data_IF_188329954939
#
_entry.id   IF_188329954939
#
_cell.length_a   1.000
_cell.length_b   1.000
_cell.length_c   1.000
_cell.angle_alpha   90.00
_cell.angle_beta   90.00
_cell.angle_gamma   90.00
#
_symmetry.space_group_name_H-M   'P 1'
#
loop_
_entity.id
_entity.type
_entity.pdbx_description
1 polymer ?
#
# COMPACT_ATOMS: atom_id res chain seq x y z
N UNK A 1 -40.78 34.33 -25.57
CA UNK A 1 -40.08 33.85 -24.19
C UNK A 1 -41.27 32.29 -24.14
N UNK A 2 -40.09 31.18 -23.70
CA UNK A 2 -40.36 30.30 -23.32
C UNK A 2 -39.81 29.22 -23.46
N UNK A 3 -38.50 28.52 -23.17
CA UNK A 3 -37.39 27.74 -23.57
C UNK A 3 -37.82 26.62 -22.62
N UNK A 4 -38.05 26.00 -22.59
CA UNK A 4 -38.46 24.53 -21.83
C UNK A 4 -37.96 23.19 -22.34
N UNK A 5 -37.44 22.75 -21.45
CA UNK A 5 -36.15 21.69 -21.37
C UNK A 5 -36.67 20.25 -22.43
N UNK A 6 -35.57 19.83 -22.76
CA UNK A 6 -35.44 18.85 -24.00
C UNK A 6 -34.93 17.85 -22.47
N UNK A 7 -35.24 17.12 -21.85
CA UNK A 7 -34.95 15.88 -20.82
C UNK A 7 -33.97 14.98 -22.09
N UNK A 8 -32.63 15.46 -21.80
CA UNK A 8 -31.43 14.20 -22.36
C UNK A 8 -32.06 13.12 -21.67
N UNK A 9 -32.83 11.96 -21.80
CA UNK A 9 -32.64 10.68 -21.40
C UNK A 9 -31.41 10.00 -22.03
N UNK A 10 -29.86 10.61 -21.30
CA UNK A 10 -28.73 9.86 -21.47
C UNK A 10 -29.26 8.43 -20.29
N UNK A 11 -28.62 7.32 -21.02
CA UNK A 11 -28.79 6.03 -20.22
C UNK A 11 -27.63 6.48 -19.82
N UNK A 12 -27.42 6.21 -18.13
CA UNK A 12 -26.19 6.17 -17.24
C UNK A 12 -25.97 4.24 -17.48
N UNK A 13 -24.79 4.47 -18.65
CA UNK A 13 -23.84 3.75 -18.72
C UNK A 13 -22.85 3.89 -17.44
N UNK A 14 -23.53 3.25 -15.86
CA UNK A 14 -22.59 2.46 -15.23
C UNK A 14 -21.00 2.12 -15.52
N UNK A 15 -20.33 3.07 -15.77
CA UNK A 15 -19.00 2.74 -16.21
C UNK A 15 -18.06 1.96 -14.70
N UNK A 16 -18.48 1.19 -14.00
CA UNK A 16 -18.29 0.62 -12.84
C UNK A 16 -18.06 -0.86 -13.41
N UNK A 17 -17.48 -1.35 -14.70
CA UNK A 17 -16.88 -2.43 -14.64
C UNK A 17 -15.48 -1.75 -14.62
N UNK A 18 -15.36 -1.62 -13.29
CA UNK A 18 -13.74 -2.12 -12.84
C UNK A 18 -14.05 -3.45 -12.61
N UNK A 19 -13.23 -3.95 -13.08
CA UNK A 19 -13.18 -5.31 -13.48
C UNK A 19 -11.89 -4.98 -12.18
N UNK A 20 -12.74 -5.21 -10.65
CA UNK A 20 -11.52 -5.36 -9.46
C UNK A 20 -10.15 -6.93 -9.86
N UNK A 21 -9.27 -6.58 -10.59
CA UNK A 21 -8.67 -8.13 -10.96
C UNK A 21 -7.34 -7.32 -10.11
N UNK A 22 -7.14 -7.77 -8.58
CA UNK A 22 -6.30 -8.06 -7.34
C UNK A 22 -5.27 -8.50 -8.20
N UNK A 23 -4.13 -8.24 -7.84
CA UNK A 23 -3.16 -8.18 -8.58
C UNK A 23 -2.48 -9.63 -7.99
N UNK A 24 -1.93 -10.53 -9.11
CA UNK A 24 -1.03 -11.53 -8.02
C UNK A 24 -0.45 -11.43 -6.94
N UNK A 25 0.04 -10.50 -6.80
CA UNK A 25 1.04 -10.03 -5.41
C UNK A 25 0.43 -9.41 -4.54
N UNK A 26 -1.00 -8.92 -4.88
CA UNK A 26 -1.53 -8.45 -3.30
C UNK A 26 -1.67 -8.93 -2.70
N UNK A 27 -1.33 -8.56 -0.89
CA UNK A 27 -0.72 -8.86 0.10
C UNK A 27 -2.12 -8.98 1.03
N UNK A 28 -1.51 -9.89 1.89
CA UNK A 28 -3.13 -10.97 2.68
C UNK A 28 -3.07 -10.28 4.18
N UNK A 29 -2.29 -9.06 4.59
CA UNK A 29 -2.06 -8.44 5.51
C UNK A 29 -0.90 -7.63 5.75
N UNK A 30 -0.66 -6.79 6.45
CA UNK A 30 0.57 -6.16 6.52
C UNK A 30 1.25 -6.70 7.25
N UNK A 31 1.96 -7.75 7.61
CA UNK A 31 3.04 -8.71 7.41
C UNK A 31 3.73 -9.39 6.17
N UNK A 32 2.87 -9.63 5.73
CA UNK A 32 2.52 -10.41 4.25
C UNK A 32 3.39 -8.78 3.38
N UNK A 33 2.49 -8.44 3.41
CA UNK A 33 3.14 -6.77 2.74
C UNK A 33 4.54 -6.24 2.80
N UNK A 34 4.90 -6.32 4.43
CA UNK A 34 6.17 -5.96 4.89
C UNK A 34 7.01 -7.26 4.29
N UNK A 35 7.14 -8.30 4.36
CA UNK A 35 7.56 -9.75 4.15
C UNK A 35 7.47 -9.44 2.31
N UNK A 36 6.84 -9.13 1.91
CA UNK A 36 7.04 -9.34 0.36
C UNK A 36 7.61 -8.38 -0.61
N UNK A 37 7.64 -6.69 0.08
CA UNK A 37 8.94 -5.75 0.09
C UNK A 37 10.11 -6.26 0.28
N UNK A 38 10.62 -6.30 1.61
CA UNK A 38 11.95 -7.08 1.52
C UNK A 38 12.38 -8.16 0.82
N UNK A 39 11.74 -8.71 0.63
CA UNK A 39 11.74 -9.81 -0.27
C UNK A 39 12.38 -9.28 -2.01
N UNK A 40 11.39 -8.47 -2.39
CA UNK A 40 11.59 -8.05 -3.44
C UNK A 40 13.19 -7.09 -3.50
N UNK A 41 13.51 -6.46 -2.25
CA UNK A 41 14.56 -5.32 -2.41
C UNK A 41 15.89 -6.14 -2.27
N UNK A 42 15.41 -7.47 -1.70
CA UNK A 42 16.72 -8.36 -1.31
C UNK A 42 17.13 -9.43 -2.23
N UNK A 43 16.04 -10.05 -3.38
CA UNK A 43 16.01 -10.66 -4.20
C UNK A 43 17.13 -10.42 -5.24
N UNK A 44 16.91 -9.12 -5.60
CA UNK A 44 17.65 -8.31 -6.52
C UNK A 44 18.33 -7.15 -6.48
N UNK A 45 19.08 -6.72 -6.78
CA UNK A 45 20.24 -5.86 -7.28
C UNK A 45 20.17 -4.87 -8.34
N UNK A 46 19.50 -5.69 -9.05
CA UNK A 46 19.32 -5.02 -10.67
C UNK A 46 17.91 -4.60 -10.51
N UNK A 47 17.29 -3.13 -10.48
CA UNK A 47 16.09 -3.01 -10.58
C UNK A 47 15.30 -1.99 -12.14
N UNK A 48 16.92 -2.60 -12.97
CA UNK A 48 16.01 -2.46 -14.12
C UNK A 48 15.54 -2.81 -14.73
N UNK A 49 14.45 -4.36 -14.08
CA UNK A 49 13.86 -4.77 -14.59
C UNK A 49 12.02 -4.15 -14.21
N UNK A 50 11.36 -3.71 -15.24
CA UNK A 50 10.12 -2.33 -14.78
C UNK A 50 9.34 -3.36 -14.09
N UNK A 51 8.51 -4.96 -14.39
CA UNK A 51 8.11 -5.87 -13.79
C UNK A 51 8.03 -5.51 -12.51
N UNK A 52 9.28 -5.52 -11.69
CA UNK A 52 9.72 -5.88 -10.50
C UNK A 52 9.40 -4.07 -9.82
N UNK A 53 10.04 -3.56 -10.73
CA UNK A 53 9.56 -2.26 -10.02
C UNK A 53 8.28 -1.54 -9.56
N UNK A 54 7.39 -2.00 -10.78
CA UNK A 54 5.87 -1.97 -10.29
C UNK A 54 5.60 -2.67 -9.18
N UNK A 55 6.00 -4.12 -9.13
CA UNK A 55 5.49 -4.47 -8.21
C UNK A 55 5.69 -4.26 -6.72
N UNK A 56 7.18 -3.65 -6.75
CA UNK A 56 7.28 -3.07 -5.20
C UNK A 56 6.37 -1.35 -5.22
N UNK A 57 6.58 -0.84 -6.16
CA UNK A 57 5.49 0.70 -6.30
C UNK A 57 4.10 0.45 -5.61
N UNK A 58 3.74 -0.80 -6.26
CA UNK A 58 2.05 -1.31 -6.06
C UNK A 58 2.05 -1.86 -4.37
N UNK A 59 2.99 -2.75 -4.24
CA UNK A 59 3.08 -2.80 -2.59
C UNK A 59 3.03 -1.75 -1.54
N UNK A 60 3.92 -0.25 -2.31
CA UNK A 60 4.10 0.33 -1.36
C UNK A 60 2.68 1.70 -1.20
N UNK A 61 2.40 1.26 -2.21
CA UNK A 61 0.72 2.03 -2.95
C UNK A 61 -0.47 1.63 -2.21
N UNK A 62 -0.45 0.25 -1.92
CA UNK A 62 -1.48 -0.55 -1.00
C UNK A 62 -0.98 -0.61 0.92
N UNK A 63 -0.10 0.07 1.29
CA UNK A 63 0.03 0.01 2.63
C UNK A 63 -1.18 0.76 3.38
N UNK A 64 -1.52 2.05 2.75
CA UNK A 64 -2.63 2.55 3.25
C UNK A 64 -4.05 1.90 3.53
N UNK A 65 -4.01 0.76 1.93
CA UNK A 65 -5.49 0.22 2.10
C UNK A 65 -5.22 -0.87 2.79
N UNK A 66 -4.01 -1.78 3.00
CA UNK A 66 -4.09 -2.66 3.98
C UNK A 66 -4.08 -2.54 5.57
N UNK A 67 -3.53 -1.20 5.58
CA UNK A 67 -3.49 -0.47 6.78
C UNK A 67 -4.85 -0.42 7.63
N UNK A 68 -5.93 0.38 6.70
CA UNK A 68 -7.67 0.36 7.15
C UNK A 68 -8.10 -0.16 7.15
N UNK A 69 -7.54 -1.49 6.71
CA UNK A 69 -8.38 -2.93 6.91
C UNK A 69 -7.94 -3.73 8.09
N UNK A 70 -6.89 -3.00 8.94
CA UNK A 70 -6.83 -3.47 10.32
C UNK A 70 -7.41 -2.84 11.75
N UNK A 71 -7.44 -3.80 13.04
CA UNK A 71 -7.73 -2.48 13.88
C UNK A 71 -6.61 -1.63 14.85
N UNK A 72 -5.77 -0.95 13.91
CA UNK A 72 -5.06 0.19 14.28
C UNK A 72 -5.73 1.24 14.53
N UNK A 73 -5.23 1.75 15.51
CA UNK A 73 -5.72 3.83 15.96
C UNK A 73 -5.44 4.70 14.73
N UNK A 74 -6.05 5.18 14.58
CA UNK A 74 -5.83 6.47 14.01
C UNK A 74 -4.25 6.91 14.10
N UNK A 75 -3.76 7.09 14.97
CA UNK A 75 -2.44 7.58 15.34
C UNK A 75 -1.43 6.68 15.23
N UNK A 76 -2.12 5.52 14.48
CA UNK A 76 -1.10 4.60 14.32
C UNK A 76 -0.84 3.73 12.98
N UNK A 77 -1.86 4.22 12.19
CA UNK A 77 -2.58 3.89 10.63
C UNK A 77 -1.77 5.11 10.23
N UNK A 78 -2.16 6.39 10.43
CA UNK A 78 -1.85 7.73 9.68
C UNK A 78 -0.01 7.75 9.83
N UNK A 79 0.37 7.37 10.20
CA UNK A 79 2.04 7.61 9.86
C UNK A 79 2.93 6.29 8.56
N UNK A 80 1.87 5.20 8.56
CA UNK A 80 1.33 4.79 7.41
C UNK A 80 1.97 5.11 6.71
N UNK A 81 0.57 5.25 6.15
CA UNK A 81 -0.20 6.21 5.21
C UNK A 81 0.85 7.43 4.55
N UNK A 82 1.12 8.12 5.39
CA UNK A 82 2.08 9.37 5.44
C UNK A 82 3.41 8.75 4.96
N UNK A 83 4.06 7.76 5.85
CA UNK A 83 5.17 7.28 5.23
C UNK A 83 5.07 6.82 3.72
N UNK A 84 4.03 5.62 3.52
CA UNK A 84 3.94 4.93 1.89
C UNK A 84 3.30 6.13 1.18
N UNK A 85 2.93 7.32 0.89
CA UNK A 85 2.72 7.93 0.21
C UNK A 85 3.95 8.97 -0.24
N UNK A 86 5.02 9.24 1.10
CA UNK A 86 6.12 9.86 0.35
C UNK A 86 7.51 8.84 -0.21
N UNK A 87 6.79 7.99 0.35
CA UNK A 87 8.15 6.75 -0.22
C UNK A 87 7.74 6.12 -1.39
N UNK A 88 5.77 6.54 -2.35
CA UNK A 88 5.70 6.29 -3.73
C UNK A 88 6.14 7.54 -4.20
N UNK A 89 5.86 8.70 -3.75
CA UNK A 89 6.48 9.66 -4.55
C UNK A 89 7.52 9.69 -5.04
N UNK A 90 8.42 9.68 -4.21
CA UNK A 90 10.18 9.52 -4.46
C UNK A 90 10.42 8.46 -5.33
N UNK A 91 9.82 7.14 -5.18
CA UNK A 91 9.77 6.43 -6.26
C UNK A 91 9.26 6.89 -7.92
N UNK A 92 8.57 7.29 -7.91
CA UNK A 92 7.80 7.56 -8.87
C UNK A 92 8.51 9.09 -9.78
N UNK A 93 8.85 9.72 -9.13
CA UNK A 93 9.80 10.99 -9.66
C UNK A 93 11.34 10.37 -10.03
N UNK A 94 11.77 9.14 -9.74
CA UNK A 94 12.87 8.87 -10.30
C UNK A 94 12.35 8.16 -11.84
N UNK A 95 13.06 8.52 -12.57
CA UNK A 95 13.50 7.41 -14.29
C UNK A 95 14.11 6.80 -14.21
N UNK A 96 15.63 6.31 -13.04
CA UNK A 96 16.62 5.54 -12.64
C UNK A 96 15.91 4.18 -11.89
N UNK A 97 16.47 2.93 -11.77
CA UNK A 97 16.63 2.29 -11.12
C UNK A 97 16.96 2.81 -9.79
N UNK A 98 16.46 1.79 -8.67
CA UNK A 98 16.16 2.43 -7.06
C UNK A 98 17.54 2.71 -6.42
N UNK A 99 17.69 4.16 -6.21
CA UNK A 99 18.91 4.21 -5.54
C UNK A 99 19.16 3.34 -4.25
N UNK A 100 20.07 3.66 -3.71
CA UNK A 100 20.30 3.51 -2.16
C UNK A 100 19.75 3.79 -1.11
N UNK A 101 19.13 4.96 -1.52
CA UNK A 101 18.23 6.08 -0.52
C UNK A 101 16.94 4.95 -0.37
N UNK A 102 16.80 5.18 -2.12
CA UNK A 102 14.68 4.61 -1.81
C UNK A 102 14.62 3.12 -1.36
N UNK A 103 15.82 2.31 -1.68
CA UNK A 103 16.23 0.95 -0.36
C UNK A 103 15.32 1.25 1.01
N UNK A 104 16.79 2.10 1.61
CA UNK A 104 16.39 2.62 2.59
C UNK A 104 15.20 3.02 3.32
N UNK A 105 14.06 3.68 2.32
CA UNK A 105 13.12 4.26 2.80
C UNK A 105 12.25 3.58 3.02
N UNK A 106 11.93 2.29 1.44
CA UNK A 106 11.32 1.18 1.67
C UNK A 106 11.83 0.46 3.03
N UNK A 107 12.92 -0.35 3.32
CA UNK A 107 13.07 -0.10 4.58
C UNK A 107 12.79 -0.28 5.35
N UNK A 108 13.06 1.40 6.03
CA UNK A 108 12.38 2.24 7.18
C UNK A 108 10.73 2.03 7.32
N UNK A 109 9.91 2.52 5.81
CA UNK A 109 8.58 1.77 5.77
C UNK A 109 8.45 0.17 6.62
N UNK A 110 9.00 -0.79 5.96
CA UNK A 110 8.41 -1.56 6.52
C UNK A 110 8.95 -2.12 8.03
N UNK A 111 9.91 -1.34 8.30
CA UNK A 111 9.92 -1.21 10.10
C UNK A 111 9.27 -0.57 10.94
N UNK A 112 8.50 0.57 10.41
CA UNK A 112 7.29 1.08 10.71
C UNK A 112 5.94 0.12 10.87
N UNK A 113 5.89 -0.35 9.48
CA UNK A 113 4.32 -1.86 9.27
C UNK A 113 5.25 -2.54 10.40
N UNK A 114 6.36 -2.99 10.65
CA UNK A 114 6.57 -3.85 11.92
C UNK A 114 6.50 -3.20 13.22
N UNK A 115 6.21 -2.53 13.38
CA UNK A 115 6.29 -1.59 14.82
C UNK A 115 4.76 -1.61 15.15
N UNK A 116 3.82 -1.02 13.74
CA UNK A 116 2.39 -0.86 13.93
C UNK A 116 1.75 -2.23 13.95
N UNK A 117 2.54 -3.09 13.37
CA UNK A 117 1.38 -4.63 13.38
C UNK A 117 1.84 -5.15 15.18
N UNK A 118 2.91 -4.94 16.03
CA UNK A 118 2.57 -4.77 17.58
C UNK A 118 2.18 -4.27 18.25
N UNK A 119 1.56 -3.20 17.95
CA UNK A 119 0.54 -2.12 18.78
C UNK A 119 -0.82 -2.90 18.16
N UNK A 120 -1.62 -3.79 17.37
CA UNK A 120 -2.47 -4.35 17.09
C UNK A 120 -3.54 -4.73 18.22
N UNK A 121 -4.79 -4.25 18.48
CA UNK A 121 -5.29 -4.95 19.77
C UNK A 121 -5.40 -6.17 20.11
N UNK A 122 -5.55 -7.38 19.05
CA UNK A 122 -5.56 -8.53 18.86
C UNK A 122 -4.39 -9.41 19.28
N UNK A 123 -3.11 -8.56 18.95
CA UNK A 123 -1.94 -9.02 18.76
C UNK A 123 -1.51 -9.16 20.57
N UNK A 124 -1.78 -7.33 20.94
CA UNK A 124 -1.63 -7.17 22.55
C UNK A 124 -2.73 -7.85 23.29
N UNK A 125 -3.59 -8.62 22.96
CA UNK A 125 -4.15 -9.46 23.94
C UNK A 125 -3.75 -10.86 24.12
N UNK A 126 -3.01 -11.52 22.74
CA UNK A 126 -2.67 -12.31 22.26
C UNK A 126 -1.48 -12.83 23.29
N UNK A 127 -0.54 -11.28 23.44
CA UNK A 127 0.95 -11.05 24.45
C UNK A 127 0.62 -11.48 25.89
N UNK A 128 -0.68 -10.90 26.41
CA UNK A 128 -0.33 -10.44 27.37
C UNK A 128 -1.45 -11.78 28.28
N UNK A 129 -2.19 -12.87 27.20
CA UNK A 129 -2.67 -14.23 27.94
C UNK A 129 -1.75 -15.22 27.71
N UNK A 130 -0.38 -14.93 27.08
CA UNK A 130 0.92 -15.84 27.03
C UNK A 130 1.79 -15.60 28.25
N UNK A 131 1.71 -14.40 28.73
CA UNK A 131 2.75 -13.42 29.80
C UNK A 131 2.82 -13.99 31.24
N UNK A 132 1.47 -14.80 31.57
CA UNK A 132 0.54 -15.26 32.59
C UNK A 132 0.84 -16.41 33.35
#
# INVERSE_FOLDING_TARGET
>A
MLAGCSTDDAPKTSNFEHDHVVSSHWPEDLADLSSKLRSRISANNDFSDEPLRHEIEDLVDWVGEVAADTNLSEADWIPLYESSQAVSANLKATKEPFSNNDLKQIESLCQLIDASIAKTPDQLASLKATGS
#
